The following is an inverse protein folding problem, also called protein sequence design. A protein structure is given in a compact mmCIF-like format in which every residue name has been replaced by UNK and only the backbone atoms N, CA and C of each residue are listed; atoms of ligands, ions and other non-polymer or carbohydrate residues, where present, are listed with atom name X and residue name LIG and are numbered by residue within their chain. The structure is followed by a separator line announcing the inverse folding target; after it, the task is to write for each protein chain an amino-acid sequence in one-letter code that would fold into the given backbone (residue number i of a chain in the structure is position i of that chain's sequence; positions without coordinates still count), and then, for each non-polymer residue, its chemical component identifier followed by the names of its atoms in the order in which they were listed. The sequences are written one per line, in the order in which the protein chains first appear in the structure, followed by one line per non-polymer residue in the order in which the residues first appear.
data_IF_454220793451
#
_entry.id   IF_454220793451
#
_cell.length_a   1.000
_cell.length_b   1.000
_cell.length_c   1.000
_cell.angle_alpha   90.00
_cell.angle_beta   90.00
_cell.angle_gamma   90.00
#
_symmetry.space_group_name_H-M   'P 1'
#
loop_
_entity.id
_entity.type
_entity.pdbx_description
1 polymer ?
#
# COMPACT_ATOMS: atom_id res chain seq x y z
N UNK A 1 -14.85 26.20 8.75
CA UNK A 1 -15.67 25.98 7.12
C UNK A 1 -15.22 24.56 6.16
N UNK A 2 -16.13 24.40 5.95
CA UNK A 2 -15.88 22.57 5.26
C UNK A 2 -14.69 22.88 4.20
N UNK A 3 -13.62 22.17 4.14
CA UNK A 3 -12.89 22.41 2.65
C UNK A 3 -13.87 21.61 1.58
N UNK A 4 -14.01 21.84 0.57
CA UNK A 4 -14.66 21.31 -0.66
C UNK A 4 -13.61 21.30 -1.88
N UNK A 5 -14.28 20.51 -2.33
CA UNK A 5 -14.08 19.96 -4.03
C UNK A 5 -14.63 20.79 -4.99
N UNK A 6 -14.60 21.46 -5.56
CA UNK A 6 -15.55 22.39 -6.58
C UNK A 6 -14.79 21.74 -7.84
N UNK A 7 -16.25 22.17 -9.38
CA UNK A 7 -16.04 21.60 -10.31
C UNK A 7 -16.89 22.60 -11.02
N UNK A 8 -16.26 22.76 -12.10
CA UNK A 8 -17.08 23.19 -13.26
C UNK A 8 -16.83 23.65 -14.53
N UNK A 9 -17.27 23.98 -15.56
CA UNK A 9 -16.91 24.06 -16.99
C UNK A 9 -16.08 25.22 -16.96
N UNK A 10 -14.85 25.39 -17.33
CA UNK A 10 -14.31 26.82 -17.69
C UNK A 10 -14.68 27.26 -18.61
N UNK A 11 -15.26 26.97 -19.73
CA UNK A 11 -15.32 27.37 -20.79
C UNK A 11 -16.68 28.37 -20.71
N UNK A 12 -17.53 27.84 -19.94
CA UNK A 12 -19.06 28.51 -19.89
C UNK A 12 -18.98 29.63 -18.46
N UNK A 13 -18.24 29.19 -17.94
CA UNK A 13 -18.20 29.61 -16.54
C UNK A 13 -17.02 31.13 -16.45
N UNK A 14 -16.36 31.17 -17.46
CA UNK A 14 -14.95 32.13 -17.45
C UNK A 14 -15.03 32.12 -18.83
N UNK A 15 -15.38 32.46 -20.30
CA UNK A 15 -14.89 32.14 -21.67
C UNK A 15 -13.86 33.03 -21.78
N UNK A 16 -13.84 34.10 -21.32
CA UNK A 16 -12.44 34.52 -21.28
C UNK A 16 -11.17 35.09 -20.42
N UNK A 17 -10.93 34.19 -19.56
CA UNK A 17 -10.08 33.97 -18.62
C UNK A 17 -9.50 32.21 -18.44
N UNK A 18 -8.36 32.51 -18.73
CA UNK A 18 -7.65 30.92 -18.51
C UNK A 18 -6.50 30.80 -17.36
N UNK A 19 -7.05 30.25 -16.44
CA UNK A 19 -6.75 29.56 -15.11
C UNK A 19 -5.51 28.98 -15.29
N UNK A 20 -4.38 30.21 -14.17
CA UNK A 20 -3.17 29.76 -15.04
C UNK A 20 -2.56 29.89 -13.41
N UNK A 21 -3.07 30.89 -11.92
CA UNK A 21 -2.84 30.97 -10.91
C UNK A 21 -3.82 29.97 -10.03
N UNK A 22 -3.08 29.73 -8.92
CA UNK A 22 -4.40 28.87 -7.72
C UNK A 22 -5.11 29.86 -7.16
N UNK A 23 -5.03 31.24 -6.21
CA UNK A 23 -5.87 32.24 -6.50
C UNK A 23 -7.34 32.71 -7.47
N UNK A 24 -6.65 32.24 -8.67
CA UNK A 24 -7.67 32.50 -9.90
C UNK A 24 -8.64 31.33 -9.84
N UNK A 25 -8.07 29.82 -9.05
CA UNK A 25 -9.00 28.73 -9.64
C UNK A 25 -9.67 29.28 -8.30
N UNK A 26 -9.38 29.65 -7.27
CA UNK A 26 -9.88 29.75 -5.92
C UNK A 26 -10.93 30.37 -5.85
N UNK A 27 -10.68 31.77 -6.60
CA UNK A 27 -11.40 32.65 -6.53
C UNK A 27 -12.75 32.18 -7.34
N UNK A 28 -12.51 31.49 -8.75
CA UNK A 28 -13.41 31.35 -9.61
C UNK A 28 -14.71 29.86 -9.04
N UNK A 29 -13.49 29.15 -8.52
CA UNK A 29 -14.43 28.10 -7.83
C UNK A 29 -15.65 28.43 -6.74
N UNK A 30 -15.32 30.16 -6.11
CA UNK A 30 -16.23 30.02 -4.76
C UNK A 30 -17.20 31.42 -5.41
N UNK A 31 -16.88 31.89 -6.58
CA UNK A 31 -17.47 33.27 -7.24
C UNK A 31 -18.47 32.98 -8.54
N UNK A 32 -19.27 32.16 -8.23
CA UNK A 32 -20.40 31.55 -9.90
C UNK A 32 -21.04 32.67 -10.40
N UNK A 33 -20.23 33.56 -11.98
CA UNK A 33 -20.88 34.35 -12.62
C UNK A 33 -22.39 33.39 -13.29
N UNK A 34 -22.20 32.14 -13.45
CA UNK A 34 -23.16 31.85 -14.15
C UNK A 34 -24.13 30.87 -14.10
N UNK A 35 -25.41 31.08 -13.58
CA UNK A 35 -26.27 30.17 -12.76
C UNK A 35 -26.64 28.77 -13.74
N UNK A 36 -27.10 27.72 -13.12
CA UNK A 36 -26.99 26.45 -13.46
C UNK A 36 -26.11 25.71 -14.24
N UNK A 37 -26.33 24.12 -14.00
CA UNK A 37 -25.19 23.48 -14.56
C UNK A 37 -25.33 23.25 -15.89
N UNK A 38 -23.79 23.57 -16.28
CA UNK A 38 -23.74 23.39 -18.14
C UNK A 38 -23.80 21.30 -18.12
N UNK A 39 -24.21 21.30 -19.53
CA UNK A 39 -24.52 20.11 -20.12
C UNK A 39 -23.36 19.41 -20.30
N UNK A 40 -22.38 19.99 -20.13
CA UNK A 40 -20.82 18.94 -19.79
C UNK A 40 -21.32 18.77 -18.25
N UNK A 41 -21.44 19.25 -17.44
CA UNK A 41 -21.59 19.18 -15.99
C UNK A 41 -22.43 18.22 -15.97
N UNK A 42 -23.63 17.92 -16.22
CA UNK A 42 -24.90 17.46 -16.27
C UNK A 42 -24.49 15.61 -16.92
N UNK A 43 -23.40 15.51 -18.01
CA UNK A 43 -22.97 14.70 -19.02
C UNK A 43 -21.60 14.05 -17.68
N UNK A 44 -21.01 14.79 -17.22
CA UNK A 44 -19.64 14.32 -16.16
C UNK A 44 -20.73 13.67 -15.33
N UNK A 45 -21.88 14.23 -14.33
CA UNK A 45 -22.54 13.67 -13.30
C UNK A 45 -23.02 12.27 -13.77
N UNK A 46 -23.37 12.12 -14.90
CA UNK A 46 -24.31 10.79 -15.16
C UNK A 46 -22.85 9.48 -15.31
N UNK A 47 -21.76 10.15 -15.65
CA UNK A 47 -20.85 9.28 -16.22
C UNK A 47 -20.23 9.14 -14.65
N UNK A 48 -20.10 9.60 -13.54
CA UNK A 48 -19.98 9.08 -11.98
C UNK A 48 -20.78 8.70 -11.89
N UNK A 49 -22.28 8.35 -11.76
CA UNK A 49 -23.29 7.94 -11.50
C UNK A 49 -23.08 6.85 -11.96
N UNK A 50 -23.02 6.57 -13.38
CA UNK A 50 -22.82 5.26 -14.02
C UNK A 50 -21.42 4.26 -13.68
N UNK A 51 -20.38 4.79 -12.88
CA UNK A 51 -19.46 4.44 -12.43
C UNK A 51 -19.72 3.87 -10.67
N UNK A 52 -20.02 4.79 -10.17
CA UNK A 52 -20.45 4.73 -8.40
C UNK A 52 -21.59 3.24 -8.42
N UNK A 53 -22.85 3.92 -9.54
CA UNK A 53 -24.28 2.73 -9.69
C UNK A 53 -23.68 1.23 -10.20
N UNK A 54 -22.25 1.25 -10.60
CA UNK A 54 -22.30 0.01 -10.92
C UNK A 54 -21.99 -1.36 -10.34
N UNK A 55 -22.91 -2.11 -10.18
CA UNK A 55 -23.13 -3.53 -9.49
C UNK A 55 -21.33 -3.69 -9.02
N UNK A 56 -20.79 -4.25 -10.30
CA UNK A 56 -19.51 -4.62 -9.62
C UNK A 56 -18.39 -3.75 -9.19
N UNK A 57 -18.41 -2.13 -9.04
CA UNK A 57 -18.05 -1.10 -8.27
C UNK A 57 -18.17 -0.78 -7.34
N UNK A 58 -19.94 -0.85 -6.64
CA UNK A 58 -20.48 -0.42 -5.44
C UNK A 58 -19.95 -0.60 -4.33
N UNK A 59 -19.66 -2.33 -4.35
CA UNK A 59 -18.49 -2.38 -2.92
C UNK A 59 -17.56 -1.41 -2.95
N UNK A 60 -16.54 -0.55 -4.10
CA UNK A 60 -16.02 0.07 -3.39
C UNK A 60 -15.50 1.48 -2.76
N UNK A 61 -17.59 2.12 -2.67
CA UNK A 61 -17.98 3.05 -1.94
C UNK A 61 -18.68 3.12 -1.01
N UNK A 62 -19.02 3.61 -0.23
CA UNK A 62 -19.37 3.65 1.31
C UNK A 62 -21.25 4.36 0.65
N UNK A 63 -22.27 3.68 1.56
CA UNK A 63 -23.15 4.06 1.22
C UNK A 63 -23.52 5.68 1.32
N UNK A 64 -23.21 6.10 1.88
CA UNK A 64 -23.06 7.58 1.35
C UNK A 64 -22.73 7.96 0.56
N UNK A 65 -21.74 7.50 -0.26
CA UNK A 65 -20.81 8.20 -1.46
C UNK A 65 -22.18 7.67 -2.51
N UNK A 66 -22.78 6.09 -2.35
CA UNK A 66 -23.71 5.62 -3.38
C UNK A 66 -25.29 6.52 -3.09
N UNK A 67 -25.63 6.67 -2.05
CA UNK A 67 -26.59 7.52 -2.33
C UNK A 67 -26.29 9.07 -2.77
N UNK A 68 -25.53 9.88 -2.29
CA UNK A 68 -25.10 11.04 -2.83
C UNK A 68 -24.97 10.72 -4.63
N UNK A 69 -24.47 10.03 -5.13
CA UNK A 69 -24.17 9.81 -6.29
C UNK A 69 -25.47 8.96 -6.97
N UNK A 70 -26.46 8.50 -6.43
CA UNK A 70 -28.05 7.93 -6.82
C UNK A 70 -28.75 8.98 -7.32
N UNK A 71 -29.66 9.09 -8.44
CA UNK A 71 -30.12 9.72 -8.95
C UNK A 71 -29.70 11.35 -9.25
N UNK A 72 -28.41 11.40 -9.69
CA UNK A 72 -28.20 12.94 -9.64
C UNK A 72 -28.43 13.69 -10.63
N UNK A 73 -29.83 13.12 -11.33
CA UNK A 73 -30.36 14.42 -11.91
C UNK A 73 -31.31 15.03 -11.07
N UNK A 74 -31.38 14.96 -9.88
CA UNK A 74 -32.11 15.85 -8.64
C UNK A 74 -30.81 16.66 -8.40
N UNK A 75 -29.74 16.64 -9.17
CA UNK A 75 -28.76 17.97 -9.04
C UNK A 75 -28.82 18.99 -10.27
N UNK A 76 -29.65 18.63 -11.33
CA UNK A 76 -29.73 19.76 -12.47
C UNK A 76 -30.09 20.94 -11.96
N UNK A 77 -30.94 21.07 -11.33
CA UNK A 77 -31.73 21.88 -11.24
C UNK A 77 -30.74 23.07 -10.17
N UNK A 78 -29.35 22.88 -9.61
CA UNK A 78 -28.34 23.44 -9.19
C UNK A 78 -28.64 24.53 -9.60
N UNK A 79 -28.47 25.93 -8.38
CA UNK A 79 -28.70 27.66 -8.92
C UNK A 79 -27.29 27.80 -9.59
N UNK A 80 -25.78 27.45 -9.00
CA UNK A 80 -24.94 27.75 -9.47
C UNK A 80 -24.04 26.83 -10.22
N UNK A 81 -23.38 27.57 -11.68
CA UNK A 81 -22.82 26.54 -12.15
C UNK A 81 -20.97 26.17 -11.54
N UNK A 82 -20.91 25.76 -10.49
CA UNK A 82 -20.50 25.38 -9.47
C UNK A 82 -21.17 24.42 -8.85
N UNK A 83 -20.41 22.76 -9.32
CA UNK A 83 -20.74 21.61 -8.48
C UNK A 83 -19.85 21.22 -7.00
N UNK A 84 -20.01 21.06 -6.07
CA UNK A 84 -19.23 21.06 -4.62
C UNK A 84 -19.63 20.08 -3.86
N UNK A 85 -18.72 19.01 -3.84
CA UNK A 85 -18.02 17.85 -3.14
C UNK A 85 -17.67 17.99 -1.67
N UNK A 86 -17.93 17.56 -0.66
CA UNK A 86 -17.85 17.77 0.73
C UNK A 86 -16.54 16.55 0.91
N UNK A 87 -15.64 17.15 1.26
CA UNK A 87 -14.34 16.54 1.71
C UNK A 87 -14.60 15.00 2.65
N UNK A 88 -15.35 15.32 3.76
CA UNK A 88 -16.20 14.10 4.71
C UNK A 88 -16.06 12.78 3.30
N UNK A 89 -16.65 13.26 2.20
CA UNK A 89 -17.56 12.42 1.18
C UNK A 89 -16.39 11.92 0.62
N UNK A 90 -14.93 12.59 0.18
CA UNK A 90 -14.19 11.81 -0.49
C UNK A 90 -13.22 11.14 0.41
N UNK A 91 -12.89 11.76 1.66
CA UNK A 91 -12.43 10.91 2.75
C UNK A 91 -13.04 9.42 3.30
N UNK A 92 -14.05 9.09 2.03
CA UNK A 92 -14.67 7.82 2.60
C UNK A 92 -14.79 6.58 1.06
N UNK A 93 -13.65 7.05 0.48
CA UNK A 93 -13.44 6.30 -0.73
C UNK A 93 -11.60 6.75 -1.29
N UNK A 94 -10.76 5.98 -1.49
CA UNK A 94 -9.38 6.24 -2.07
C UNK A 94 -9.78 6.50 -3.88
N UNK A 95 -11.03 5.25 -3.59
CA UNK A 95 -11.45 5.19 -5.59
C UNK A 95 -12.30 6.77 -5.45
N UNK A 96 -13.11 7.27 -4.94
CA UNK A 96 -14.51 8.09 -5.43
C UNK A 96 -13.14 9.46 -5.88
N UNK A 97 -12.02 10.32 -5.44
CA UNK A 97 -11.39 10.83 -5.75
C UNK A 97 -11.02 10.85 -7.16
N UNK A 98 -10.41 9.42 -7.66
CA UNK A 98 -9.95 8.89 -8.51
C UNK A 98 -10.59 9.31 -9.72
N UNK A 99 -12.21 8.43 -9.43
CA UNK A 99 -12.59 8.94 -10.46
C UNK A 99 -13.53 10.12 -10.90
N UNK A 100 -13.48 10.73 -10.01
CA UNK A 100 -13.91 12.29 -9.87
C UNK A 100 -12.90 12.70 -10.99
N UNK A 101 -11.61 12.87 -10.53
CA UNK A 101 -10.24 13.68 -12.03
C UNK A 101 -10.47 12.87 -13.06
N UNK A 102 -10.60 11.62 -13.09
CA UNK A 102 -10.56 10.82 -14.53
C UNK A 102 -11.60 11.12 -15.22
N UNK A 103 -12.80 11.39 -14.36
CA UNK A 103 -14.03 11.45 -15.38
C UNK A 103 -14.35 13.34 -15.98
N UNK A 104 -13.61 14.08 -14.65
CA UNK A 104 -13.71 15.24 -15.33
C UNK A 104 -12.52 15.51 -16.39
N UNK A 105 -11.58 14.84 -16.64
CA UNK A 105 -10.35 14.98 -17.46
C UNK A 105 -11.71 14.46 -19.25
N UNK A 106 -12.24 13.55 -18.98
CA UNK A 106 -12.98 13.18 -20.02
C UNK A 106 -14.00 13.92 -20.58
N UNK A 107 -14.04 15.01 -19.62
CA UNK A 107 -15.40 15.87 -19.84
C UNK A 107 -15.15 17.40 -20.38
N UNK A 108 -14.02 17.21 -20.60
CA UNK A 108 -13.16 18.60 -20.56
C UNK A 108 -13.86 19.54 -19.50
N UNK A 109 -13.59 18.87 -17.64
CA UNK A 109 -14.37 19.78 -17.21
C UNK A 109 -12.66 20.61 -16.12
N UNK A 110 -12.69 21.59 -15.33
CA UNK A 110 -12.11 21.65 -14.36
C UNK A 110 -12.40 21.54 -12.56
N UNK A 111 -11.55 21.41 -11.79
CA UNK A 111 -11.87 21.58 -10.63
C UNK A 111 -10.78 21.77 -9.75
N UNK A 112 -10.95 22.41 -8.44
CA UNK A 112 -10.36 23.05 -7.28
C UNK A 112 -10.62 22.29 -6.14
N UNK A 113 -9.64 21.83 -5.31
CA UNK A 113 -9.46 20.56 -4.21
C UNK A 113 -8.96 21.81 -3.22
N UNK A 114 -9.84 22.72 -2.42
CA UNK A 114 -9.39 23.42 -1.64
C UNK A 114 -9.09 23.04 0.04
N UNK A 115 -9.02 21.68 0.06
CA UNK A 115 -8.12 20.89 1.30
C UNK A 115 -6.65 20.45 0.60
N UNK A 116 -6.43 20.28 -0.53
CA UNK A 116 -5.03 20.07 -0.89
C UNK A 116 -4.81 21.20 -1.54
N UNK A 117 -5.24 22.41 -2.12
CA UNK A 117 -5.06 23.64 -2.61
C UNK A 117 -4.44 23.13 -3.75
N UNK A 118 -4.97 22.18 -4.68
CA UNK A 118 -4.45 22.19 -6.38
C UNK A 118 -5.84 22.11 -6.99
N UNK A 119 -5.47 22.32 -8.07
CA UNK A 119 -6.10 22.85 -9.47
C UNK A 119 -6.08 21.53 -10.49
N UNK A 120 -7.16 20.99 -11.00
CA UNK A 120 -7.26 19.71 -12.03
C UNK A 120 -7.95 20.51 -12.91
N UNK A 121 -6.82 20.11 -14.45
CA UNK A 121 -7.73 19.84 -16.08
C UNK A 121 -7.34 19.38 -16.76
N UNK A 122 -7.83 18.85 -17.71
CA UNK A 122 -7.46 17.98 -18.76
C UNK A 122 -6.50 18.01 -19.04
N UNK A 123 -5.21 19.17 -19.09
CA UNK A 123 -3.83 18.71 -19.14
C UNK A 123 -3.21 19.25 -18.67
N UNK A 124 -3.36 19.54 -17.08
CA UNK A 124 -2.60 20.01 -16.20
C UNK A 124 -3.38 19.84 -14.59
N UNK A 125 -2.64 19.65 -13.70
CA UNK A 125 -2.20 20.03 -12.41
C UNK A 125 -1.74 20.75 -11.89
N UNK A 126 -2.27 21.62 -11.13
CA UNK A 126 -0.89 22.89 -10.67
C UNK A 126 -1.56 23.13 -9.10
N UNK A 127 -0.52 22.96 -8.33
CA UNK A 127 1.04 23.15 -8.70
C UNK A 127 1.52 21.52 -9.06
N UNK A 128 2.46 21.59 -10.00
CA UNK A 128 2.58 20.36 -10.51
C UNK A 128 3.18 19.54 -9.23
N UNK A 129 2.21 18.02 -9.56
CA UNK A 129 2.29 16.82 -7.98
C UNK A 129 2.71 16.09 -8.90
N UNK A 130 4.04 15.60 -9.07
CA UNK A 130 3.89 14.10 -9.64
C UNK A 130 3.73 13.29 -8.63
N UNK A 131 3.62 13.33 -7.14
CA UNK A 131 2.96 12.76 -6.13
C UNK A 131 1.37 12.32 -6.14
N UNK A 132 0.57 13.28 -6.58
CA UNK A 132 -0.89 12.74 -7.04
C UNK A 132 -0.86 11.84 -7.93
N UNK A 133 -0.55 12.36 -9.59
CA UNK A 133 -0.95 11.13 -10.81
C UNK A 133 -0.03 10.34 -10.04
N UNK A 134 1.02 10.13 -9.49
CA UNK A 134 1.48 8.33 -9.17
C UNK A 134 0.38 8.03 -7.75
N UNK A 135 -0.38 8.75 -7.29
CA UNK A 135 -1.33 8.27 -6.28
C UNK A 135 -2.35 8.10 -7.17
N UNK A 136 -2.76 8.45 -8.35
CA UNK A 136 -4.37 8.58 -9.14
C UNK A 136 -4.07 6.93 -9.82
N UNK A 137 -2.50 6.83 -10.24
CA UNK A 137 -1.95 5.49 -11.04
C UNK A 137 -2.06 4.37 -10.11
N UNK A 138 -1.71 4.56 -8.57
CA UNK A 138 -1.66 3.41 -8.15
C UNK A 138 -2.76 2.68 -7.51
N UNK A 139 -3.73 3.48 -7.72
CA UNK A 139 -5.01 3.24 -7.36
C UNK A 139 -5.82 2.52 -8.59
N UNK A 140 -5.77 1.11 -8.15
CA UNK A 140 -6.75 0.28 -8.71
C UNK A 140 -8.36 -0.59 -8.50
N UNK A 141 -8.73 -0.41 -9.69
CA UNK A 141 -10.49 -0.91 -8.78
C UNK A 141 -10.71 -2.65 -8.92
N UNK A 142 -11.24 -2.26 -7.56
CA UNK A 142 -11.21 -3.88 -7.34
C UNK A 142 -11.75 -4.66 -7.94
N UNK A 143 -11.74 -6.31 -8.26
CA UNK A 143 -12.41 -7.05 -9.34
C UNK A 143 -13.73 -7.69 -8.28
N UNK A 144 -14.67 -8.21 -9.15
CA UNK A 144 -15.70 -8.80 -8.73
C UNK A 144 -15.29 -10.28 -8.17
N UNK A 145 -14.31 -10.94 -8.38
CA UNK A 145 -13.80 -11.87 -7.79
C UNK A 145 -13.13 -11.64 -6.91
N UNK A 146 -12.27 -10.42 -6.26
CA UNK A 146 -12.04 -10.04 -5.10
C UNK A 146 -12.87 -9.49 -4.10
N UNK A 147 -14.25 -9.04 -4.49
CA UNK A 147 -15.36 -8.84 -3.70
C UNK A 147 -16.15 -9.66 -3.19
N UNK A 148 -16.43 -10.72 -4.19
CA UNK A 148 -16.44 -12.11 -3.27
C UNK A 148 -15.74 -13.03 -2.39
N UNK A 149 -14.74 -13.09 -2.56
CA UNK A 149 -13.80 -13.46 -1.24
C UNK A 149 -14.34 -12.77 0.11
N UNK A 150 -14.67 -11.44 -0.09
CA UNK A 150 -14.92 -11.06 1.51
C UNK A 150 -16.63 -10.63 1.88
N UNK A 151 -17.14 -11.76 0.76
CA UNK A 151 -18.81 -11.66 1.35
C UNK A 151 -19.07 -12.42 2.97
N UNK A 152 -17.91 -12.97 3.31
CA UNK A 152 -18.17 -13.90 4.77
C UNK A 152 -16.90 -13.93 5.47
N UNK A 153 -16.91 -13.94 7.07
CA UNK A 153 -15.49 -14.69 7.44
C UNK A 153 -15.28 -16.14 7.99
N UNK A 154 -14.12 -16.66 7.05
CA UNK A 154 -14.38 -17.83 7.47
C UNK A 154 -14.39 -18.22 8.83
N UNK A 155 -15.24 -19.44 8.89
CA UNK A 155 -15.42 -19.43 10.17
C UNK A 155 -14.12 -20.55 11.00
N UNK A 156 -13.43 -20.55 10.62
CA UNK A 156 -12.38 -21.57 11.29
C UNK A 156 -10.93 -21.17 10.62
N UNK A 157 -10.02 -20.89 12.06
CA UNK A 157 -8.60 -20.48 11.65
C UNK A 157 -7.84 -21.17 10.62
N UNK A 158 -7.90 -22.59 9.77
CA UNK A 158 -7.60 -23.33 8.90
C UNK A 158 -7.81 -22.42 7.65
N UNK A 159 -9.86 -22.33 7.85
CA UNK A 159 -10.41 -22.06 6.66
C UNK A 159 -9.71 -20.31 6.42
N UNK A 160 -9.32 -19.37 7.18
CA UNK A 160 -8.86 -18.41 7.73
C UNK A 160 -7.52 -18.31 6.61
N UNK A 161 -6.79 -19.22 7.13
CA UNK A 161 -5.09 -19.33 6.09
C UNK A 161 -5.50 -20.20 4.83
N UNK A 162 -5.96 -20.79 4.44
CA UNK A 162 -6.31 -21.29 3.13
C UNK A 162 -7.54 -19.92 2.05
N UNK A 163 -7.96 -19.07 2.99
CA UNK A 163 -8.29 -17.25 2.25
C UNK A 163 -7.36 -16.66 1.82
N UNK A 164 -6.34 -16.33 3.13
CA UNK A 164 -5.02 -15.58 2.72
C UNK A 164 -4.56 -16.24 1.57
N UNK A 165 -3.76 -17.66 1.37
CA UNK A 165 -3.10 -17.99 0.42
C UNK A 165 -3.85 -17.80 -0.81
N UNK A 166 -5.66 -18.28 -0.96
CA UNK A 166 -6.22 -17.77 -2.54
C UNK A 166 -6.18 -16.46 -2.46
N UNK A 167 -5.96 -15.53 -1.84
CA UNK A 167 -6.14 -13.85 -1.62
C UNK A 167 -4.69 -13.50 -2.38
N UNK A 168 -3.82 -14.15 -1.66
CA UNK A 168 -2.29 -13.87 -2.62
C UNK A 168 -2.47 -14.66 -3.99
N UNK A 169 -3.17 -15.89 -4.41
CA UNK A 169 -2.92 -15.67 -5.70
C UNK A 169 -3.73 -15.75 -6.99
N UNK A 170 -5.48 -14.48 -6.36
CA UNK A 170 -5.69 -13.91 -6.85
C UNK A 170 -5.02 -12.64 -7.03
N UNK A 171 -4.33 -12.13 -6.48
CA UNK A 171 -3.36 -10.76 -6.24
C UNK A 171 -1.79 -11.01 -7.01
N UNK A 172 -1.75 -12.49 -7.55
CA UNK A 172 -0.91 -12.90 -7.96
C UNK A 172 0.01 -11.91 -9.42
N UNK A 173 -0.59 -11.37 -10.37
CA UNK A 173 -0.35 -10.24 -11.21
C UNK A 173 -0.10 -8.72 -10.85
N UNK A 174 -0.57 -8.43 -9.72
CA UNK A 174 -0.49 -7.21 -9.08
C UNK A 174 0.79 -6.79 -7.93
N UNK A 175 1.10 -8.36 -7.22
CA UNK A 175 2.10 -8.20 -6.60
C UNK A 175 3.16 -9.02 -7.29
N UNK A 176 3.44 -10.16 -8.64
CA UNK A 176 4.18 -10.16 -9.17
C UNK A 176 4.82 -11.80 -8.58
N UNK A 177 3.86 -12.14 -8.52
CA UNK A 177 4.08 -13.72 -7.73
C UNK A 177 4.24 -14.75 -8.99
N UNK A 178 5.56 -15.85 -8.31
CA UNK A 178 5.31 -16.66 -9.71
C UNK A 178 5.44 -18.10 -8.43
N UNK A 179 4.75 -19.13 -8.82
CA UNK A 179 4.64 -20.57 -8.20
C UNK A 179 5.86 -21.29 -9.49
N UNK A 180 7.21 -21.61 -8.22
CA UNK A 180 8.49 -22.15 -9.29
C UNK A 180 9.25 -22.92 -7.92
N UNK A 181 9.84 -23.92 -8.25
CA UNK A 181 11.05 -24.38 -7.56
C UNK A 181 11.97 -23.63 -7.65
N UNK A 182 12.67 -22.89 -6.33
CA UNK A 182 13.61 -22.36 -6.24
C UNK A 182 15.00 -23.13 -5.34
N UNK A 183 16.32 -22.98 -6.33
CA UNK A 183 17.46 -23.66 -5.98
C UNK A 183 17.99 -23.40 -4.76
N UNK A 184 18.04 -23.39 -3.06
CA UNK A 184 19.42 -23.10 -2.23
C UNK A 184 19.43 -24.28 -1.88
N UNK A 185 20.51 -24.02 -0.51
CA UNK A 185 20.08 -24.59 0.91
C UNK A 185 19.10 -24.19 1.74
N UNK A 186 18.31 -23.13 1.21
CA UNK A 186 17.12 -23.34 1.88
C UNK A 186 15.89 -23.47 1.37
N UNK A 187 15.53 -23.76 -0.05
CA UNK A 187 14.63 -24.17 -0.72
C UNK A 187 14.89 -25.20 -1.84
N UNK A 188 14.14 -26.36 -1.63
CA UNK A 188 14.21 -27.56 -2.36
C UNK A 188 12.53 -28.11 -2.81
N UNK A 189 11.60 -27.68 -1.87
CA UNK A 189 10.20 -27.35 -2.50
C UNK A 189 9.50 -26.48 -3.03
N UNK A 190 8.41 -26.73 -4.22
CA UNK A 190 8.04 -25.75 -4.81
C UNK A 190 7.08 -25.03 -3.82
N UNK A 191 7.01 -23.58 -4.21
CA UNK A 191 6.39 -22.66 -3.29
C UNK A 191 5.93 -21.34 -4.15
N UNK A 192 5.44 -20.39 -3.20
CA UNK A 192 4.86 -19.01 -3.89
C UNK A 192 6.01 -17.73 -3.59
N UNK A 193 7.00 -17.69 -4.72
CA UNK A 193 7.69 -16.62 -4.90
C UNK A 193 7.55 -15.28 -5.32
N UNK A 194 7.46 -13.93 -4.87
CA UNK A 194 7.63 -13.09 -5.61
C UNK A 194 9.42 -12.41 -5.67
N UNK A 195 9.15 -12.54 -7.21
CA UNK A 195 10.56 -12.41 -7.98
C UNK A 195 10.81 -10.75 -8.35
N UNK A 196 11.56 -10.53 -8.03
CA UNK A 196 11.77 -8.22 -8.21
C UNK A 196 12.99 -8.82 -9.35
N UNK A 197 13.82 -9.51 -9.08
CA UNK A 197 15.49 -9.51 -10.36
C UNK A 197 15.97 -10.75 -10.72
N UNK A 198 16.92 -11.23 -11.16
CA UNK A 198 16.92 -12.51 -11.15
C UNK A 198 18.00 -13.40 -9.83
N UNK A 199 18.70 -12.37 -9.39
CA UNK A 199 18.86 -12.73 -7.83
C UNK A 199 18.29 -12.57 -7.05
N UNK A 200 17.20 -11.75 -7.03
CA UNK A 200 16.64 -11.49 -5.43
C UNK A 200 15.06 -11.76 -5.31
N UNK A 201 14.41 -12.58 -4.75
CA UNK A 201 12.99 -13.23 -4.90
C UNK A 201 12.78 -13.21 -3.20
N UNK A 202 11.08 -12.97 -2.89
CA UNK A 202 10.70 -13.04 -1.60
C UNK A 202 9.20 -14.59 -1.51
N UNK A 203 9.60 -15.37 -0.34
CA UNK A 203 8.23 -15.85 0.23
C UNK A 203 8.19 -15.08 1.34
N UNK A 204 6.60 -15.20 0.92
CA UNK A 204 5.34 -14.32 1.79
C UNK A 204 4.62 -15.32 2.33
N UNK A 205 4.10 -15.47 3.78
CA UNK A 205 3.12 -15.86 4.73
C UNK A 205 2.05 -15.30 5.63
N UNK A 206 1.26 -15.04 5.77
CA UNK A 206 0.45 -14.42 6.28
C UNK A 206 -0.58 -15.11 7.54
N UNK A 207 0.09 -15.36 8.77
CA UNK A 207 -0.41 -15.91 10.18
C UNK A 207 -1.48 -15.68 10.69
N UNK A 208 -2.40 -16.40 10.67
CA UNK A 208 -3.22 -16.65 11.96
C UNK A 208 -2.99 -16.58 13.24
N UNK A 209 -3.54 -15.74 14.00
CA UNK A 209 -3.78 -15.82 15.64
C UNK A 209 -4.25 -16.86 16.32
N UNK A 210 -2.94 -17.73 17.20
CA UNK A 210 -3.04 -19.01 17.62
C UNK A 210 -4.09 -18.97 18.97
N UNK A 211 -4.84 -17.75 19.29
CA UNK A 211 -5.30 -18.11 20.27
C UNK A 211 -7.14 -18.65 19.60
N UNK A 212 -7.57 -19.38 21.06
CA UNK A 212 -8.68 -19.85 20.93
C UNK A 212 -9.80 -19.37 20.95
N UNK A 213 -11.31 -19.54 20.10
CA UNK A 213 -12.12 -18.75 19.04
C UNK A 213 -11.90 -17.20 18.55
N UNK A 214 -10.70 -16.90 18.51
CA UNK A 214 -10.11 -16.07 18.32
C UNK A 214 -10.11 -16.06 16.50
N UNK A 215 -10.31 -15.68 15.82
CA UNK A 215 -10.43 -15.58 14.18
C UNK A 215 -9.60 -14.24 13.74
N UNK A 216 -8.48 -13.86 13.44
CA UNK A 216 -7.54 -13.39 13.37
C UNK A 216 -5.92 -13.45 12.64
N UNK A 217 -5.73 -12.52 12.19
CA UNK A 217 -3.95 -12.60 11.42
C UNK A 217 -3.25 -11.78 12.57
N UNK A 218 -2.20 -12.35 12.67
CA UNK A 218 -1.11 -12.45 13.51
C UNK A 218 -0.30 -11.36 13.55
N UNK A 219 0.76 -12.14 12.15
CA UNK A 219 1.81 -11.01 11.06
C UNK A 219 1.67 -11.58 10.03
N UNK A 220 2.20 -10.82 9.27
CA UNK A 220 3.03 -11.01 8.33
C UNK A 220 4.40 -11.22 8.35
N UNK A 221 5.08 -12.71 7.03
CA UNK A 221 6.34 -12.99 7.35
C UNK A 221 6.64 -12.93 6.25
N UNK A 222 7.91 -12.22 5.93
CA UNK A 222 8.55 -11.83 4.59
C UNK A 222 10.18 -13.04 4.59
N UNK A 223 10.38 -13.51 3.92
CA UNK A 223 11.78 -14.17 3.61
C UNK A 223 12.37 -13.62 2.26
N UNK A 224 13.28 -12.85 2.64
CA UNK A 224 14.06 -12.39 1.24
C UNK A 224 15.10 -13.23 0.47
N UNK A 225 15.26 -13.60 -0.30
CA UNK A 225 16.31 -14.30 -0.59
C UNK A 225 17.30 -13.67 -1.71
N UNK A 226 18.97 -13.48 -1.73
CA UNK A 226 19.42 -13.19 -2.36
C UNK A 226 20.30 -13.76 -3.30
N UNK A 227 20.30 -14.51 -3.94
CA UNK A 227 21.24 -15.61 -4.54
C UNK A 227 22.30 -15.32 -4.76
N UNK A 228 23.37 -16.07 -4.37
CA UNK A 228 24.75 -15.45 -4.61
C UNK A 228 25.35 -16.50 -5.31
N UNK A 229 25.27 -18.09 -5.23
CA UNK A 229 25.66 -18.71 -6.40
C UNK A 229 24.21 -20.08 -6.45
N UNK A 230 24.23 -20.74 -7.68
CA UNK A 230 23.08 -21.59 -7.69
C UNK A 230 22.66 -22.52 -6.29
N UNK A 231 23.65 -22.75 -5.49
CA UNK A 231 23.72 -23.69 -4.20
C UNK A 231 23.29 -22.56 -2.71
N UNK A 232 24.09 -21.24 -3.07
CA UNK A 232 23.93 -20.35 -1.72
C UNK A 232 23.21 -18.95 -2.29
N UNK A 233 22.53 -18.91 -1.29
CA UNK A 233 21.77 -17.69 -0.99
C UNK A 233 21.78 -17.15 0.41
N UNK A 234 21.87 -15.66 0.84
CA UNK A 234 21.41 -14.69 1.76
C UNK A 234 20.28 -15.34 2.19
N UNK A 235 19.72 -15.62 3.20
CA UNK A 235 18.36 -15.53 3.26
C UNK A 235 17.61 -14.84 4.73
N UNK A 236 17.25 -13.22 4.64
CA UNK A 236 16.24 -12.55 5.72
C UNK A 236 15.36 -12.87 5.67
N UNK A 237 15.07 -12.65 7.56
CA UNK A 237 13.81 -12.89 7.71
C UNK A 237 13.07 -11.95 8.26
N UNK A 238 11.79 -11.58 7.79
CA UNK A 238 10.78 -10.06 8.74
C UNK A 238 10.04 -10.55 8.82
N UNK A 239 9.13 -9.89 9.73
CA UNK A 239 8.05 -10.29 10.06
C UNK A 239 7.18 -8.88 11.49
N UNK A 240 6.17 -8.45 10.48
CA UNK A 240 5.65 -7.47 10.53
C UNK A 240 3.69 -8.04 11.37
N UNK A 241 3.45 -7.38 12.69
CA UNK A 241 2.35 -7.51 13.48
C UNK A 241 1.34 -6.79 13.15
N UNK A 242 0.42 -7.03 13.12
CA UNK A 242 -1.24 -6.61 12.52
C UNK A 242 -1.93 -6.51 14.13
N UNK A 243 -1.90 -5.59 14.70
CA UNK A 243 -2.76 -5.14 15.61
C UNK A 243 -3.73 -4.35 15.49
N UNK A 244 -4.81 -4.62 16.10
CA UNK A 244 -5.77 -3.38 15.50
C UNK A 244 -6.58 -3.00 14.73
N UNK A 245 -6.32 -4.25 13.82
CA UNK A 245 -6.45 -4.15 12.29
C UNK A 245 -5.69 -3.25 11.26
N UNK A 246 -4.45 -2.93 12.16
CA UNK A 246 -3.51 -1.90 11.46
C UNK A 246 -2.47 -2.55 11.52
N UNK A 247 -1.59 -2.84 10.06
CA UNK A 247 -0.08 -3.45 10.25
C UNK A 247 0.61 -2.45 9.78
N UNK A 248 1.34 -3.14 11.51
CA UNK A 248 2.55 -2.39 12.07
C UNK A 248 4.04 -3.06 12.32
N UNK A 249 5.03 -1.67 12.48
CA UNK A 249 6.19 -2.89 12.12
C UNK A 249 6.93 -3.12 13.29
N UNK A 250 6.79 -2.74 14.50
CA UNK A 250 7.35 -3.22 15.83
C UNK A 250 6.35 -2.45 16.77
N UNK A 251 5.37 -2.87 17.17
CA UNK A 251 4.51 -2.15 18.42
C UNK A 251 5.41 -1.62 19.71
N UNK A 252 6.11 -2.50 20.17
CA UNK A 252 7.05 -2.55 21.26
C UNK A 252 8.01 -1.10 20.84
N UNK A 253 9.04 -0.94 19.92
CA UNK A 253 9.51 0.45 19.52
C UNK A 253 8.51 1.59 19.54
N UNK A 254 7.47 1.27 18.99
CA UNK A 254 6.82 2.72 18.82
C UNK A 254 5.28 3.15 20.03
N UNK A 255 5.09 2.32 20.94
CA UNK A 255 4.71 2.52 22.14
C UNK A 255 2.94 1.87 22.15
N UNK A 256 2.63 1.42 20.65
CA UNK A 256 1.90 0.76 20.56
C UNK A 256 1.74 -0.39 21.05
N UNK A 257 1.03 -1.20 22.23
CA UNK A 257 1.55 -2.74 22.36
C UNK A 257 -0.23 -2.80 22.59
N UNK A 258 -0.72 -4.20 21.77
CA UNK A 258 -2.10 -4.63 21.33
C UNK A 258 -2.26 -6.32 20.68
N UNK A 259 -2.64 -6.54 20.75
CA UNK A 259 -3.08 -7.78 20.46
C UNK A 259 -3.97 -7.74 19.25
N UNK A 260 -3.66 -8.89 17.93
CA UNK A 260 -4.37 -8.68 16.71
C UNK A 260 -6.14 -8.66 17.53
N UNK A 261 -7.20 -7.97 16.60
CA UNK A 261 -8.16 -7.88 17.08
C UNK A 261 -9.59 -9.07 16.18
N UNK A 262 -10.50 -10.06 16.49
CA UNK A 262 -11.07 -10.51 16.26
C UNK A 262 -12.09 -9.98 15.00
N UNK A 263 -11.96 -10.89 13.85
CA UNK A 263 -12.80 -10.32 12.75
C UNK A 263 -13.90 -10.80 13.20
N UNK A 264 -15.04 -9.53 13.59
CA UNK A 264 -16.43 -9.68 13.41
C UNK A 264 -17.05 -9.69 12.29
N UNK A 265 -16.86 -8.57 11.30
CA UNK A 265 -17.17 -8.50 9.88
C UNK A 265 -16.17 -8.91 9.36
N UNK A 266 -16.66 -8.89 7.94
CA UNK A 266 -16.11 -9.09 6.63
C UNK A 266 -14.89 -7.77 5.75
N UNK A 267 -15.72 -6.65 6.49
CA UNK A 267 -15.28 -4.96 6.70
C UNK A 267 -13.33 -5.28 7.09
N UNK A 268 -13.61 -6.06 8.21
CA UNK A 268 -12.11 -5.74 9.20
C UNK A 268 -11.46 -6.66 8.05
N UNK A 269 -11.43 -7.81 7.95
CA UNK A 269 -11.21 -8.93 7.17
C UNK A 269 -10.46 -8.13 5.86
N UNK A 270 -10.97 -7.99 5.00
CA UNK A 270 -10.87 -6.88 3.65
C UNK A 270 -9.82 -5.64 4.21
N UNK A 271 -10.34 -5.08 5.07
CA UNK A 271 -8.88 -3.66 5.59
C UNK A 271 -7.58 -4.10 6.27
N UNK A 272 -7.40 -4.98 6.67
CA UNK A 272 -5.98 -5.63 6.84
C UNK A 272 -5.64 -6.43 5.50
N UNK A 273 -6.11 -7.40 4.90
CA UNK A 273 -5.81 -7.56 3.36
C UNK A 273 -5.56 -6.18 2.73
N UNK A 274 -6.35 -5.33 2.26
CA UNK A 274 -5.74 -3.99 2.27
C UNK A 274 -4.53 -3.66 2.02
N UNK A 275 -4.00 -3.80 3.74
CA UNK A 275 -3.06 -2.72 4.15
C UNK A 275 -2.23 -3.93 3.97
N UNK A 276 -2.22 -5.16 4.05
CA UNK A 276 -0.99 -6.01 3.66
C UNK A 276 -0.50 -5.57 2.12
N UNK A 277 -1.58 -5.79 0.80
CA UNK A 277 -1.37 -5.16 -0.06
C UNK A 277 -0.58 -3.87 -0.45
N UNK A 278 -0.97 -3.25 -0.10
CA UNK A 278 -0.70 -1.63 0.31
C UNK A 278 0.74 -1.90 0.76
N UNK A 279 1.33 -2.75 1.30
CA UNK A 279 2.50 -2.94 1.98
C UNK A 279 3.59 -3.60 1.40
N UNK A 280 2.80 -4.92 0.88
CA UNK A 280 3.75 -5.56 -0.51
C UNK A 280 3.89 -4.98 -1.72
N UNK A 281 3.31 -4.15 -1.86
CA UNK A 281 3.21 -3.09 -3.37
C UNK A 281 4.90 -2.12 -2.73
N UNK A 282 4.71 -1.78 -1.23
CA UNK A 282 5.66 -0.37 -0.91
C UNK A 282 7.35 -1.58 -0.20
N UNK A 283 7.15 -2.40 0.24
CA UNK A 283 8.01 -3.57 -0.05
C UNK A 283 8.48 -3.70 -1.45
N UNK A 284 7.94 -4.15 -2.51
CA UNK A 284 8.69 -4.42 -3.71
C UNK A 284 9.29 -3.02 -3.97
N UNK A 285 8.88 -2.17 -3.89
CA UNK A 285 9.82 -0.97 -4.11
C UNK A 285 11.45 -0.60 -3.24
N UNK A 286 11.35 -2.03 -2.43
CA UNK A 286 13.03 -1.53 -1.54
C UNK A 286 13.71 -2.77 -2.58
N UNK A 287 12.88 -3.65 -3.07
CA UNK A 287 13.72 -4.90 -3.94
C UNK A 287 14.33 -4.40 -5.09
N UNK A 288 14.14 -3.33 -5.76
CA UNK A 288 14.57 -3.55 -6.93
C UNK A 288 15.65 -3.32 -7.60
N UNK A 289 16.52 -3.41 -6.52
CA UNK A 289 18.01 -3.46 -6.94
C UNK A 289 18.82 -4.16 -5.14
N UNK A 290 20.22 -4.41 -5.53
CA UNK A 290 20.55 -4.84 -4.72
C UNK A 290 21.12 -3.87 -3.18
N UNK A 291 21.49 -2.78 -4.03
CA UNK A 291 21.79 -1.54 -3.36
C UNK A 291 21.13 -1.14 -2.68
N UNK A 292 19.51 -0.94 -3.16
CA UNK A 292 18.54 -0.53 -2.40
C UNK A 292 18.04 -1.35 -1.31
N UNK A 293 17.73 -2.34 -1.49
CA UNK A 293 17.52 -3.61 -0.28
C UNK A 293 18.56 -3.59 0.31
N UNK A 294 19.71 -3.25 0.10
CA UNK A 294 21.53 -3.49 1.74
C UNK A 294 20.89 -1.99 2.55
N UNK A 295 20.60 -0.69 1.53
CA UNK A 295 20.12 0.49 1.84
C UNK A 295 18.86 0.30 3.06
N UNK A 296 17.84 -0.19 3.00
CA UNK A 296 16.92 -0.29 3.28
C UNK A 296 17.21 -1.36 4.59
N UNK A 297 17.48 -2.63 4.33
CA UNK A 297 17.61 -3.46 5.56
C UNK A 297 18.81 -3.07 6.31
N UNK A 298 19.75 -2.39 5.93
CA UNK A 298 21.22 -2.02 7.34
C UNK A 298 21.38 -0.73 7.90
N UNK A 299 20.57 -0.15 6.87
CA UNK A 299 20.64 1.71 7.11
C UNK A 299 19.50 2.43 7.55
N UNK A 300 18.36 1.90 6.58
CA UNK A 300 16.50 2.62 6.74
C UNK A 300 16.22 2.34 8.03
N UNK A 301 15.22 2.03 8.36
CA UNK A 301 14.17 1.69 9.70
C UNK A 301 14.19 0.31 9.95
N UNK A 302 14.32 -0.50 8.61
CA UNK A 302 13.69 -1.87 8.09
C UNK A 302 14.81 -2.71 9.27
N UNK A 303 15.64 -2.19 9.86
CA UNK A 303 17.04 -2.76 10.24
C UNK A 303 16.54 -2.83 11.67
N UNK A 304 15.67 -2.20 12.48
CA UNK A 304 15.23 -2.41 13.55
C UNK A 304 14.36 -3.61 14.25
N UNK A 305 13.76 -3.79 13.01
CA UNK A 305 12.80 -4.85 12.69
C UNK A 305 14.08 -6.54 12.64
N UNK A 306 14.75 -6.48 12.45
CA UNK A 306 15.71 -7.14 12.25
C UNK A 306 16.78 -7.76 13.15
N UNK A 307 16.37 -8.64 14.12
CA UNK A 307 16.68 -9.17 15.67
C UNK A 307 17.51 -10.41 15.31
N UNK A 308 18.24 -10.94 16.57
CA UNK A 308 18.44 -12.36 16.70
C UNK A 308 19.70 -12.37 15.38
N UNK A 309 19.65 -13.91 15.12
CA UNK A 309 20.37 -14.37 13.70
C UNK A 309 19.81 -13.63 12.60
N UNK A 310 19.12 -12.84 12.51
CA UNK A 310 18.64 -12.19 11.20
C UNK A 310 19.57 -10.71 11.09
N UNK A 311 20.23 -10.33 12.45
CA UNK A 311 21.20 -9.52 12.42
C UNK A 311 22.54 -10.03 11.72
N UNK A 312 22.77 -10.79 11.56
CA UNK A 312 24.06 -11.39 11.04
C UNK A 312 23.65 -11.48 9.66
N UNK A 313 22.78 -12.19 9.27
CA UNK A 313 22.09 -12.47 7.80
C UNK A 313 22.45 -11.16 7.25
N UNK A 314 21.66 -10.19 7.35
CA UNK A 314 21.74 -8.72 6.98
C UNK A 314 23.03 -7.76 7.26
N UNK A 315 23.94 -8.61 7.53
CA UNK A 315 25.51 -7.99 7.99
C UNK A 315 26.31 -9.03 6.29
N UNK A 316 26.12 -10.57 6.14
CA UNK A 316 26.23 -11.06 5.07
C UNK A 316 25.92 -9.96 3.98
N UNK A 317 24.91 -9.69 3.99
CA UNK A 317 24.26 -8.62 2.68
C UNK A 317 25.60 -7.49 2.48
N UNK A 318 25.48 -6.47 4.17
CA UNK A 318 26.54 -6.09 3.58
C UNK A 318 27.82 -5.97 3.19
N UNK A 319 28.32 -7.00 3.75
CA UNK A 319 29.60 -7.38 2.97
C UNK A 319 29.83 -7.80 2.01
N UNK A 320 28.89 -8.61 0.84
CA UNK A 320 28.03 -8.79 -0.21
C UNK A 320 28.54 -7.82 -1.15
N UNK A 321 27.71 -6.79 -0.79
CA UNK A 321 27.85 -5.77 -1.53
C UNK A 321 29.27 -4.62 -0.98
N UNK A 322 29.46 -4.74 -0.70
CA UNK A 322 31.29 -3.94 0.06
C UNK A 322 30.57 -2.70 0.17
N UNK A 323 29.79 -2.31 1.26
CA UNK A 323 29.26 -1.82 2.18
C UNK A 323 30.24 -0.97 2.79
N UNK A 324 30.67 0.55 2.63
CA UNK A 324 31.37 1.11 3.10
C UNK A 324 31.86 1.38 4.38
N UNK A 325 30.05 1.06 5.39
CA UNK A 325 29.89 1.17 6.42
C UNK A 325 30.21 0.04 7.18
N UNK A 326 30.16 -1.19 6.64
CA UNK A 326 30.03 -2.83 6.89
C UNK A 326 31.11 -2.43 8.45
N UNK A 327 31.48 -2.31 8.74
CA UNK A 327 32.50 -1.96 10.36
C UNK A 327 31.87 -1.11 11.08
N UNK A 328 31.29 0.10 11.10
CA UNK A 328 30.07 0.63 12.08
C UNK A 328 29.12 -0.41 12.05
N UNK A 329 28.29 -1.12 11.18
CA UNK A 329 27.07 -1.93 11.10
C UNK A 329 27.54 -3.30 12.17
N UNK A 330 28.68 -3.62 12.11
CA UNK A 330 28.91 -4.69 12.61
C UNK A 330 29.15 -4.07 14.65
N UNK A 331 29.63 -3.02 14.15
CA UNK A 331 29.46 -2.38 15.87
C UNK A 331 28.65 -2.31 16.67
N UNK A 332 27.49 -1.67 15.89
CA UNK A 332 25.98 -1.93 16.56
C UNK A 332 25.01 -2.82 16.58
N UNK A 333 25.41 -4.02 16.01
CA UNK A 333 24.53 -4.98 15.83
C UNK A 333 24.12 -5.94 17.08
N UNK A 334 25.00 -6.02 17.70
CA UNK A 334 24.68 -6.62 18.79
C UNK A 334 23.54 -6.13 19.46
N UNK A 335 23.43 -4.90 19.62
CA UNK A 335 22.31 -4.80 20.58
C UNK A 335 21.19 -5.08 20.01
N UNK A 336 20.56 -5.28 18.29
CA UNK A 336 19.96 -5.90 18.05
C UNK A 336 19.42 -7.67 17.86
N UNK A 337 20.71 -8.02 18.17
CA UNK A 337 21.10 -9.49 18.29
C UNK A 337 20.05 -10.03 19.72
N UNK A 338 20.89 -9.05 21.02
CA UNK A 338 20.41 -8.82 21.84
C UNK A 338 18.73 -8.72 22.05
N UNK A 339 17.91 -7.90 21.39
CA UNK A 339 16.74 -8.11 21.36
C UNK A 339 15.32 -8.96 21.52
N UNK A 340 16.47 -10.10 20.49
CA UNK A 340 15.49 -11.53 20.66
C UNK A 340 15.82 -12.30 21.57
N UNK A 341 14.75 -12.89 22.54
CA UNK A 341 14.67 -14.16 23.36
C UNK A 341 15.97 -14.71 23.76
N UNK A 342 16.23 -15.86 22.49
CA UNK A 342 16.87 -16.61 22.49
C UNK A 342 18.30 -16.53 22.10
N UNK A 343 18.71 -14.99 22.37
CA UNK A 343 20.04 -14.55 22.14
C UNK A 343 20.63 -13.54 22.56
N UNK A 344 19.93 -13.28 23.91
CA UNK A 344 19.87 -11.39 24.79
C UNK A 344 20.65 -12.25 25.54
N UNK A 345 21.63 -13.21 25.66
CA UNK A 345 22.86 -13.49 26.34
C UNK A 345 24.36 -13.55 25.50
N UNK A 346 23.94 -13.50 24.33
CA UNK A 346 25.03 -14.00 23.60
C UNK A 346 26.53 -12.90 23.49
N UNK A 347 26.93 -13.38 23.57
CA UNK A 347 28.92 -12.04 23.40
C UNK A 347 29.09 -11.84 22.59
N UNK A 348 29.92 -10.73 22.43
CA UNK A 348 30.17 -10.04 21.04
C UNK A 348 31.46 -11.07 20.62
N UNK A 349 31.90 -12.29 21.35
CA UNK A 349 33.53 -13.03 20.91
C UNK A 349 32.33 -14.01 19.59
N UNK A 350 31.34 -14.26 20.59
CA UNK A 350 30.31 -15.45 20.11
C UNK A 350 29.61 -14.90 18.65
N UNK A 351 29.01 -13.78 18.69
CA UNK A 351 28.92 -12.80 17.56
C UNK A 351 29.78 -13.06 16.29
N UNK A 352 30.72 -12.46 17.02
CA UNK A 352 31.79 -12.30 15.47
C UNK A 352 31.83 -13.57 14.80
N UNK A 353 32.25 -14.48 15.86
CA UNK A 353 32.82 -16.38 15.46
C UNK A 353 31.48 -16.59 14.52
N UNK A 354 30.43 -16.51 15.02
CA UNK A 354 28.95 -16.98 14.29
C UNK A 354 28.99 -15.87 12.47
N UNK A 355 29.16 -14.65 12.65
CA UNK A 355 29.34 -13.93 11.56
C UNK A 355 30.18 -14.33 10.43
N UNK A 356 31.54 -14.80 10.98
CA UNK A 356 32.64 -14.90 10.48
C UNK A 356 32.54 -16.22 10.02
N UNK A 357 31.84 -17.46 10.31
CA UNK A 357 31.62 -18.70 9.88
C UNK A 357 30.34 -18.09 8.61
N UNK A 358 29.29 -17.95 9.25
CA UNK A 358 28.63 -17.79 7.92
C UNK A 358 28.85 -16.36 6.78
N UNK A 359 29.83 -15.47 7.00
CA UNK A 359 30.38 -15.39 5.62
C UNK A 359 31.36 -16.22 4.47
N UNK A 360 32.05 -16.92 5.39
CA UNK A 360 32.53 -17.98 4.77
C UNK A 360 32.19 -19.22 4.35
N UNK A 361 30.53 -19.48 4.90
CA UNK A 361 29.84 -20.51 4.56
C UNK A 361 28.75 -19.98 3.02
N UNK A 362 28.86 -18.59 2.95
CA UNK A 362 27.79 -18.30 1.74
C UNK A 362 28.67 -17.48 0.61
N UNK A 363 29.96 -16.54 1.76
CA UNK A 363 30.69 -15.90 0.39
C UNK A 363 31.78 -16.45 -0.34
N UNK A 364 32.64 -17.17 0.86
CA UNK A 364 33.65 -17.50 0.21
C UNK A 364 34.26 -19.46 0.07
N UNK A 365 32.86 -19.89 -0.37
CA UNK A 365 33.24 -21.48 -0.49
C UNK A 365 32.71 -21.38 -1.93
#
# INVERSE_FOLDING_TARGET
MSSLFYIWDANEHHPDVKITTLEQAEYYATHAQVTGLTDKLKNWLLAVESIVGQSELAANFDEEIISSFTNVKAYFDYSENVFCIEQGLLAKSKYLYKILVETLRQHDLVAFDARSYTFFSREKIFPDQQSIEKMLDAVKSVTKEELEQFKAIPPTREKLSIFADQWLELNKQTLDFTNRVKYNQYNQINNYYRDFTSQIYEDILIICSNKKDFLAYQNISLCSYIQVSVEKAIRIFRQHLIDGYTLQYLPEVHGITGEPSHFSEPSQLKHVLDQVHDFLIYDAKKHKDIETLNQWLNHGDEKEYITGLGTISRLVLAKYVNDPLYDQLVSEAMTYVNRHRYFKDMTVEQFHERLEQEIQNILES
#
